data_IF_198639881210
#
_entry.id   IF_198639881210
#
_cell.length_a   1.000
_cell.length_b   1.000
_cell.length_c   1.000
_cell.angle_alpha   90.00
_cell.angle_beta   90.00
_cell.angle_gamma   90.00
#
_symmetry.space_group_name_H-M   'P 1'
#
loop_
_entity.id
_entity.type
_entity.pdbx_description
1 polymer ?
#
# COMPACT_ATOMS: atom_id res chain seq x y z
N UNK A 1 -18.37 -18.66 -6.25
CA UNK A 1 -17.11 -19.37 -7.07
C UNK A 1 -15.86 -18.59 -6.16
N UNK A 2 -15.14 -19.57 -5.64
CA UNK A 2 -14.03 -19.35 -5.20
C UNK A 2 -12.97 -18.23 -5.63
N UNK A 3 -12.60 -17.69 -4.76
CA UNK A 3 -11.56 -16.47 -6.05
C UNK A 3 -10.61 -16.95 -6.21
N UNK A 4 -9.79 -18.33 -6.43
CA UNK A 4 -9.04 -18.99 -7.30
C UNK A 4 -9.33 -19.17 -8.66
N UNK A 5 -10.79 -19.53 -8.29
CA UNK A 5 -11.59 -19.93 -9.89
C UNK A 5 -11.89 -18.51 -10.86
N UNK A 6 -11.61 -17.48 -10.51
CA UNK A 6 -11.90 -16.04 -10.91
C UNK A 6 -10.98 -15.82 -11.42
N UNK A 7 -11.03 -15.01 -12.57
CA UNK A 7 -9.86 -14.29 -13.37
C UNK A 7 -9.84 -12.90 -13.52
N UNK A 8 -8.74 -11.93 -13.34
CA UNK A 8 -8.41 -10.88 -13.77
C UNK A 8 -9.41 -10.17 -14.69
N UNK A 9 -9.22 -10.66 -15.79
CA UNK A 9 -10.08 -10.74 -16.67
C UNK A 9 -11.74 -10.53 -16.53
N UNK A 10 -12.31 -11.56 -15.77
CA UNK A 10 -13.58 -11.14 -15.58
C UNK A 10 -13.73 -9.93 -14.87
N UNK A 11 -13.06 -9.77 -13.31
CA UNK A 11 -13.44 -8.37 -12.63
C UNK A 11 -13.17 -7.48 -13.52
N UNK A 12 -12.30 -7.11 -14.16
CA UNK A 12 -11.72 -5.82 -15.12
C UNK A 12 -12.78 -5.66 -15.84
N UNK A 13 -13.75 -6.30 -17.03
CA UNK A 13 -14.44 -6.94 -17.67
C UNK A 13 -16.00 -6.50 -16.91
N UNK A 14 -16.04 -6.68 -15.98
CA UNK A 14 -17.35 -6.30 -15.37
C UNK A 14 -17.07 -4.84 -14.69
N UNK A 15 -15.82 -4.38 -13.69
CA UNK A 15 -15.86 -3.21 -13.45
C UNK A 15 -16.06 -2.28 -14.65
N UNK A 16 -15.52 -2.31 -16.10
CA UNK A 16 -15.68 -1.50 -16.84
C UNK A 16 -17.07 -1.34 -17.24
N UNK A 17 -17.77 -2.58 -17.74
CA UNK A 17 -18.90 -3.06 -18.46
C UNK A 17 -20.21 -2.20 -17.57
N UNK A 18 -19.77 -2.51 -16.01
CA UNK A 18 -20.67 -1.78 -15.06
C UNK A 18 -20.74 -0.23 -14.31
N UNK A 19 -19.21 0.08 -14.86
CA UNK A 19 -19.20 1.63 -14.49
C UNK A 19 -18.55 1.77 -13.15
N UNK A 20 -17.73 0.58 -12.68
CA UNK A 20 -17.17 1.09 -11.33
C UNK A 20 -15.56 1.39 -11.77
N UNK A 21 -14.91 1.26 -12.77
CA UNK A 21 -13.38 1.37 -13.12
C UNK A 21 -13.03 1.31 -14.84
N UNK A 22 -12.81 3.00 -15.28
CA UNK A 22 -12.64 2.75 -16.40
C UNK A 22 -10.70 2.83 -17.00
N UNK A 23 -10.37 3.15 -17.50
CA UNK A 23 -8.84 3.37 -18.10
C UNK A 23 -9.16 5.10 -17.79
N UNK A 24 -8.18 5.44 -17.71
CA UNK A 24 -7.63 7.41 -17.24
C UNK A 24 -7.53 7.57 -18.62
N UNK A 25 -8.10 8.17 -18.97
CA UNK A 25 -8.29 9.13 -20.00
C UNK A 25 -7.99 8.61 -21.69
N UNK A 26 -9.29 7.67 -21.52
CA UNK A 26 -9.25 6.57 -22.82
C UNK A 26 -9.59 7.27 -24.24
N UNK A 27 -9.95 8.24 -24.22
CA UNK A 27 -10.47 8.80 -25.49
C UNK A 27 -9.67 9.41 -25.89
N UNK A 28 -8.02 9.26 -25.03
CA UNK A 28 -7.04 10.15 -25.79
C UNK A 28 -5.73 8.75 -25.99
N UNK A 29 -6.19 7.25 -25.81
CA UNK A 29 -5.28 6.11 -26.04
C UNK A 29 -5.29 5.83 -24.52
N UNK A 30 -5.74 6.53 -23.28
CA UNK A 30 -5.32 6.18 -22.08
C UNK A 30 -3.93 6.17 -21.75
N UNK A 31 -3.96 6.11 -20.48
CA UNK A 31 -2.32 6.65 -19.70
C UNK A 31 -2.40 4.93 -18.87
N UNK A 32 -1.10 4.28 -19.15
CA UNK A 32 -0.79 3.34 -18.67
C UNK A 32 -1.01 2.72 -17.17
N UNK A 33 -1.98 2.31 -16.52
CA UNK A 33 -1.60 1.97 -15.07
C UNK A 33 -2.61 3.11 -14.64
N UNK A 34 -3.30 3.76 -14.90
CA UNK A 34 -4.26 5.06 -14.89
C UNK A 34 -5.78 4.90 -15.08
N UNK A 35 -6.47 4.69 -13.81
CA UNK A 35 -7.71 4.44 -13.72
C UNK A 35 -8.54 5.40 -13.23
N UNK A 36 -9.85 5.46 -13.50
CA UNK A 36 -10.57 6.66 -13.22
C UNK A 36 -11.88 5.56 -12.31
N UNK A 37 -12.16 5.76 -11.32
CA UNK A 37 -13.74 5.52 -10.94
C UNK A 37 -14.74 5.67 -11.08
N UNK A 38 -15.96 5.15 -11.82
CA UNK A 38 -17.09 5.39 -12.38
C UNK A 38 -18.16 5.71 -11.41
N UNK A 39 -19.46 5.84 -12.06
CA UNK A 39 -20.07 5.78 -10.78
C UNK A 39 -20.64 5.20 -9.78
N UNK A 40 -20.28 3.71 -10.28
CA UNK A 40 -20.53 2.68 -9.03
C UNK A 40 -19.59 2.94 -8.34
N UNK A 41 -18.16 2.83 -8.81
CA UNK A 41 -17.18 2.45 -8.61
C UNK A 41 -16.88 3.73 -7.24
N UNK A 42 -16.64 4.61 -7.76
CA UNK A 42 -17.14 6.03 -6.39
C UNK A 42 -17.80 5.71 -5.42
N UNK A 43 -19.02 5.47 -5.57
CA UNK A 43 -19.51 5.05 -4.33
C UNK A 43 -19.42 4.16 -3.22
N UNK A 44 -18.94 2.89 -4.32
CA UNK A 44 -18.24 2.08 -3.29
C UNK A 44 -16.96 2.64 -2.81
N UNK A 45 -16.13 2.59 -3.53
CA UNK A 45 -14.82 3.28 -2.88
C UNK A 45 -15.13 4.45 -1.74
N UNK A 46 -15.99 4.94 -1.67
CA UNK A 46 -16.41 6.21 -0.86
C UNK A 46 -17.37 5.66 0.42
N UNK A 47 -18.31 4.33 0.12
CA UNK A 47 -18.76 3.76 0.98
C UNK A 47 -17.49 2.92 2.26
N UNK A 48 -16.51 2.18 1.48
CA UNK A 48 -15.65 1.80 1.87
C UNK A 48 -14.44 2.44 3.04
N UNK A 49 -14.39 3.46 2.47
CA UNK A 49 -13.58 4.79 3.42
C UNK A 49 -14.21 5.49 4.45
N UNK A 50 -15.99 5.77 4.37
CA UNK A 50 -16.93 6.37 5.36
C UNK A 50 -16.97 4.80 6.31
N UNK A 51 -16.83 3.80 6.21
CA UNK A 51 -16.74 2.66 6.85
C UNK A 51 -15.71 2.55 7.91
N UNK A 52 -14.60 2.94 7.42
CA UNK A 52 -13.08 2.99 7.85
C UNK A 52 -13.59 4.32 8.85
N UNK A 53 -13.14 5.30 8.48
CA UNK A 53 -13.42 6.25 8.77
C UNK A 53 -14.26 6.64 10.62
N UNK A 54 -15.68 6.19 10.49
CA UNK A 54 -16.41 5.71 11.02
C UNK A 54 -15.90 4.74 11.84
N UNK A 55 -15.18 3.75 11.99
CA UNK A 55 -14.55 2.66 12.98
C UNK A 55 -13.28 3.30 13.83
N UNK A 56 -12.45 4.05 12.96
CA UNK A 56 -11.29 4.17 13.68
C UNK A 56 -11.04 5.49 13.90
N UNK A 57 -11.92 6.45 13.49
CA UNK A 57 -12.02 7.98 14.24
C UNK A 57 -13.05 8.14 15.18
N UNK A 58 -13.95 7.84 14.35
CA UNK A 58 -15.31 8.36 14.89
C UNK A 58 -15.92 7.52 16.81
N UNK A 59 -15.90 6.42 16.09
CA UNK A 59 -16.28 5.45 17.58
C UNK A 59 -14.87 4.64 18.35
N UNK A 60 -13.84 5.40 18.10
CA UNK A 60 -12.46 4.77 18.59
C UNK A 60 -12.62 6.10 19.60
N UNK A 61 -12.10 6.00 20.76
CA UNK A 61 -12.03 6.84 21.89
C UNK A 61 -10.49 7.44 21.86
N UNK A 62 -9.89 6.73 21.48
CA UNK A 62 -8.23 6.99 21.45
C UNK A 62 -7.73 8.10 20.05
N UNK A 63 -8.45 7.81 19.02
CA UNK A 63 -8.00 8.79 17.65
C UNK A 63 -8.39 9.66 17.29
N UNK A 64 -8.05 10.60 15.64
CA UNK A 64 -8.46 11.62 16.04
C UNK A 64 -8.16 11.79 14.65
N UNK A 65 -8.80 12.44 13.62
CA UNK A 65 -8.50 12.62 12.35
C UNK A 65 -7.08 13.90 12.16
N UNK A 66 -6.89 13.62 10.06
CA UNK A 66 -5.99 14.94 9.73
C UNK A 66 -5.71 14.39 8.24
N UNK A 67 -6.62 15.63 7.75
CA UNK A 67 -5.95 15.90 6.17
C UNK A 67 -4.90 17.00 6.15
N UNK A 68 -3.42 16.13 6.07
CA UNK A 68 -2.30 16.68 5.79
C UNK A 68 -2.28 17.11 4.03
N UNK A 69 -1.52 18.22 3.67
CA UNK A 69 -1.20 18.96 2.65
C UNK A 69 -0.68 17.48 1.63
N UNK A 70 -0.76 17.46 0.51
CA UNK A 70 0.31 16.93 -0.58
C UNK A 70 1.69 17.33 -0.59
N UNK A 71 1.84 18.25 -1.00
CA UNK A 71 2.77 19.35 -1.02
C UNK A 71 3.52 19.96 0.50
N UNK A 72 4.19 19.05 0.86
CA UNK A 72 5.08 19.29 2.04
C UNK A 72 6.72 19.84 1.54
N UNK A 73 7.44 20.42 2.32
CA UNK A 73 8.51 20.79 2.73
C UNK A 73 9.40 19.76 2.37
N UNK A 74 10.32 19.57 1.11
CA UNK A 74 10.95 18.57 0.61
C UNK A 74 12.23 17.84 2.18
N UNK A 75 12.32 18.54 2.72
CA UNK A 75 13.54 18.09 4.14
C UNK A 75 12.49 16.85 4.70
N UNK A 76 10.77 17.20 4.72
CA UNK A 76 10.45 16.28 5.25
C UNK A 76 10.79 14.91 4.73
N UNK A 77 10.73 14.42 3.61
CA UNK A 77 11.38 13.53 3.01
C UNK A 77 12.78 13.18 3.14
N UNK A 78 14.00 14.01 2.98
CA UNK A 78 14.83 13.66 3.25
C UNK A 78 15.03 13.11 4.87
N UNK A 79 14.23 14.09 5.89
CA UNK A 79 14.27 13.40 6.83
C UNK A 79 13.84 12.21 7.52
N UNK A 80 12.83 11.40 6.31
CA UNK A 80 12.48 10.16 6.73
C UNK A 80 12.99 9.42 5.83
N UNK A 81 14.10 9.51 4.92
CA UNK A 81 14.95 8.89 4.01
C UNK A 81 14.36 8.55 2.57
N UNK A 82 12.98 8.91 1.87
CA UNK A 82 12.58 8.42 1.15
C UNK A 82 13.53 9.38 -0.36
N UNK A 83 13.83 10.30 -0.07
CA UNK A 83 14.83 10.39 -0.75
C UNK A 83 16.42 9.72 -1.40
N UNK A 84 16.43 9.29 0.04
CA UNK A 84 17.87 8.49 -0.41
C UNK A 84 17.81 7.04 -0.55
N UNK A 85 16.68 6.36 0.47
CA UNK A 85 15.95 5.01 0.15
C UNK A 85 14.90 4.53 -0.46
N UNK A 86 14.16 5.29 -0.91
CA UNK A 86 12.74 4.77 -1.43
C UNK A 86 13.29 4.69 -3.19
N UNK A 87 13.98 3.31 -3.15
CA UNK A 87 14.45 2.96 -4.01
C UNK A 87 14.17 2.11 -4.90
N UNK A 88 13.76 1.44 -5.93
CA UNK A 88 13.14 0.07 -6.62
C UNK A 88 14.66 -0.23 -7.76
N UNK A 89 15.04 -1.35 -7.59
CA UNK A 89 16.50 -2.44 -8.29
C UNK A 89 15.94 -2.35 -9.80
N UNK A 90 16.16 -1.23 -10.87
CA UNK A 90 15.74 -1.11 -11.75
C UNK A 90 16.92 -1.62 -12.88
N UNK A 91 16.17 -2.28 -13.82
CA UNK A 91 17.17 -3.63 -14.52
C UNK A 91 16.29 -3.47 -16.16
N UNK A 92 17.01 -3.21 -17.09
CA UNK A 92 16.67 -3.08 -18.68
C UNK A 92 17.31 -4.11 -19.45
N UNK A 93 16.34 -4.90 -20.31
CA UNK A 93 16.57 -5.93 -21.10
C UNK A 93 16.95 -5.30 -22.32
N UNK A 94 18.39 -5.41 -22.59
CA UNK A 94 18.94 -4.76 -24.12
C UNK A 94 18.07 -5.08 -25.32
N UNK A 95 17.61 -6.45 -25.40
CA UNK A 95 17.21 -6.88 -26.22
C UNK A 95 15.90 -6.34 -26.69
N UNK A 96 14.67 -6.14 -25.55
CA UNK A 96 13.21 -5.46 -26.28
C UNK A 96 12.81 -4.00 -25.88
N UNK A 97 14.28 -3.72 -24.35
CA UNK A 97 14.18 -2.52 -24.38
C UNK A 97 13.04 -2.00 -22.77
N UNK A 98 12.15 -3.32 -22.76
CA UNK A 98 11.23 -3.45 -21.27
C UNK A 98 12.12 -3.20 -20.36
N UNK A 99 11.84 -2.34 -18.90
CA UNK A 99 11.93 -1.99 -17.45
C UNK A 99 11.86 -3.15 -16.83
N UNK A 100 12.29 -3.70 -15.88
CA UNK A 100 11.58 -4.40 -14.73
C UNK A 100 12.44 -4.17 -13.42
N UNK A 101 11.71 -4.71 -12.44
CA UNK A 101 12.35 -4.91 -10.86
C UNK A 101 13.15 -5.93 -10.98
N UNK A 102 14.67 -6.14 -10.77
CA UNK A 102 15.42 -7.06 -10.64
C UNK A 102 14.53 -8.42 -9.74
N UNK A 103 14.29 -7.91 -8.57
CA UNK A 103 13.49 -8.62 -7.29
C UNK A 103 12.49 -9.50 -8.05
N UNK A 104 11.65 -8.81 -9.00
CA UNK A 104 10.50 -8.92 -9.32
C UNK A 104 11.18 -10.60 -10.11
N UNK A 105 11.88 -10.00 -11.30
CA UNK A 105 11.88 -11.28 -12.23
C UNK A 105 12.52 -12.14 -11.68
N UNK A 106 13.68 -12.09 -10.20
CA UNK A 106 13.83 -13.31 -9.50
C UNK A 106 12.71 -14.60 -9.11
N UNK A 107 11.76 -13.08 -8.55
CA UNK A 107 10.67 -13.88 -7.32
C UNK A 107 9.92 -14.62 -8.36
N UNK A 108 9.65 -13.80 -10.29
CA UNK A 108 8.57 -14.91 -11.03
C UNK A 108 9.87 -16.01 -11.35
N UNK A 109 11.06 -15.87 -11.52
CA UNK A 109 11.64 -16.91 -11.91
C UNK A 109 11.50 -18.02 -10.87
N UNK A 110 12.16 -17.92 -9.33
CA UNK A 110 11.60 -18.86 -8.17
C UNK A 110 10.11 -19.49 -8.67
N UNK A 111 9.33 -18.85 -8.72
CA UNK A 111 8.27 -19.40 -8.48
C UNK A 111 8.12 -20.57 -9.40
N UNK A 112 8.46 -20.05 -10.78
CA UNK A 112 8.38 -20.78 -12.16
C UNK A 112 9.33 -22.25 -11.59
N UNK A 113 10.30 -22.11 -11.30
CA UNK A 113 11.62 -22.99 -10.77
C UNK A 113 11.29 -24.06 -9.35
N UNK A 114 9.94 -23.78 -8.46
CA UNK A 114 9.92 -24.02 -7.41
C UNK A 114 10.87 -23.97 -6.41
N UNK A 115 11.68 -22.83 -6.32
CA UNK A 115 12.76 -22.29 -5.50
C UNK A 115 12.19 -21.22 -4.18
N UNK A 116 11.43 -21.48 -3.20
CA UNK A 116 10.97 -21.42 -2.27
C UNK A 116 11.58 -20.55 -1.10
N UNK A 117 13.36 -21.58 -0.92
CA UNK A 117 14.20 -21.39 -0.48
C UNK A 117 14.71 -19.59 -0.83
N UNK A 118 14.60 -19.31 -2.15
CA UNK A 118 15.79 -17.67 -1.86
C UNK A 118 14.72 -16.42 -1.21
N UNK A 119 15.05 -15.64 -0.41
CA UNK A 119 15.04 -14.82 0.02
C UNK A 119 15.29 -13.73 -0.98
N UNK A 120 14.58 -12.70 -1.79
CA UNK A 120 15.22 -12.12 -2.78
C UNK A 120 15.22 -11.08 -2.13
N UNK A 121 14.02 -10.52 -1.00
CA UNK A 121 14.01 -9.07 -0.54
C UNK A 121 15.41 -8.91 0.63
N UNK A 122 16.15 -9.66 0.76
CA UNK A 122 17.54 -9.56 1.28
C UNK A 122 18.23 -9.26 0.64
N UNK A 123 18.20 -9.69 -0.64
CA UNK A 123 19.39 -9.41 -1.77
C UNK A 123 20.23 -8.15 -1.86
N UNK A 124 21.16 -8.26 -1.86
CA UNK A 124 21.68 -6.99 -2.43
C UNK A 124 21.85 -7.02 -3.97
N UNK A 125 22.12 -5.61 -4.28
CA UNK A 125 22.14 -5.30 -6.09
C UNK A 125 23.04 -6.17 -6.85
N UNK A 126 23.89 -6.40 -6.23
CA UNK A 126 25.36 -7.15 -6.64
C UNK A 126 24.77 -8.94 -6.47
N UNK A 127 24.26 -8.97 -5.64
CA UNK A 127 23.65 -10.70 -5.72
C UNK A 127 22.17 -10.43 -6.26
N UNK A 128 21.37 -9.82 -6.42
CA UNK A 128 20.68 -9.58 -7.56
C UNK A 128 21.14 -9.87 -8.94
N UNK A 129 22.15 -9.33 -9.14
CA UNK A 129 22.52 -9.29 -10.39
C UNK A 129 23.35 -10.45 -10.91
N UNK A 130 24.01 -10.83 -9.94
CA UNK A 130 24.85 -12.42 -9.59
C UNK A 130 23.83 -13.95 -10.04
N UNK A 131 22.38 -13.45 -9.69
CA UNK A 131 21.59 -14.58 -9.41
C UNK A 131 21.02 -14.77 -10.90
N UNK A 132 20.71 -13.45 -11.22
CA UNK A 132 19.94 -13.24 -12.63
C UNK A 132 20.83 -14.06 -13.64
N UNK A 133 22.10 -13.42 -13.73
CA UNK A 133 22.94 -14.08 -14.53
C UNK A 133 23.42 -15.76 -14.41
N UNK A 134 23.80 -16.08 -13.59
CA UNK A 134 23.57 -17.16 -12.87
C UNK A 134 22.82 -18.66 -13.12
N UNK A 135 21.39 -18.27 -12.86
CA UNK A 135 20.41 -19.12 -13.20
C UNK A 135 19.11 -18.81 -14.46
N UNK A 136 20.43 -17.99 -15.21
CA UNK A 136 19.79 -17.71 -16.44
C UNK A 136 18.37 -17.21 -16.75
N UNK A 137 18.16 -15.98 -15.88
CA UNK A 137 16.72 -15.72 -15.61
C UNK A 137 16.80 -14.67 -17.64
N UNK A 138 15.47 -15.17 -17.78
CA UNK A 138 14.97 -14.64 -19.14
C UNK A 138 14.03 -13.39 -18.85
N UNK A 139 13.85 -13.01 -19.59
CA UNK A 139 13.04 -11.71 -19.88
C UNK A 139 11.43 -12.18 -20.10
N UNK A 140 10.71 -11.76 -19.43
CA UNK A 140 9.19 -12.25 -19.86
C UNK A 140 8.41 -11.75 -20.97
N UNK A 141 9.48 -10.28 -21.50
CA UNK A 141 8.75 -10.37 -22.93
C UNK A 141 9.67 -10.84 -24.22
N UNK A 142 10.22 -11.10 -24.53
CA UNK A 142 10.82 -11.63 -25.15
C UNK A 142 11.85 -12.94 -25.12
N UNK A 143 12.14 -13.17 -23.81
CA UNK A 143 12.65 -14.79 -23.59
C UNK A 143 14.41 -14.51 -23.68
N UNK A 144 14.74 -13.27 -23.65
CA UNK A 144 16.63 -12.66 -23.72
C UNK A 144 16.82 -12.70 -22.85
N UNK A 145 18.65 -13.48 -21.95
CA UNK A 145 18.64 -13.18 -20.66
C UNK A 145 19.86 -12.26 -20.95
N UNK A 146 19.88 -11.19 -21.59
CA UNK A 146 20.68 -9.61 -21.95
C UNK A 146 19.98 -8.38 -21.26
N UNK A 147 20.30 -8.24 -20.15
CA UNK A 147 20.01 -7.27 -19.29
C UNK A 147 21.34 -6.12 -19.04
N UNK A 148 20.89 -5.19 -18.57
CA UNK A 148 21.86 -4.11 -18.08
C UNK A 148 22.12 -4.22 -16.47
N UNK A 149 22.93 -3.16 -15.86
CA UNK A 149 23.52 -3.53 -14.78
C UNK A 149 22.19 -2.67 -13.86
N UNK A 150 22.11 -3.14 -12.77
CA UNK A 150 20.91 -2.64 -11.81
C UNK A 150 21.23 -1.00 -11.34
N UNK A 151 19.84 -0.12 -11.63
CA UNK A 151 20.02 1.11 -11.18
C UNK A 151 19.17 1.46 -10.10
N UNK A 152 19.46 1.96 -9.15
CA UNK A 152 18.50 2.53 -8.36
C UNK A 152 17.60 3.32 -8.96
N UNK A 153 16.24 2.97 -8.92
CA UNK A 153 15.30 4.14 -9.15
C UNK A 153 14.29 4.69 -7.54
N UNK A 154 14.69 6.25 -7.68
CA UNK A 154 13.21 6.35 -6.60
C UNK A 154 12.34 6.85 -7.29
N UNK A 155 11.57 6.26 -6.28
CA UNK A 155 9.65 6.26 -6.46
C UNK A 155 8.92 7.67 -6.56
N UNK A 156 9.74 8.51 -5.78
CA UNK A 156 8.97 9.62 -5.88
C UNK A 156 8.73 10.58 -6.56
N UNK A 157 7.44 10.80 -7.11
CA UNK A 157 7.04 11.89 -8.19
C UNK A 157 7.76 13.23 -8.04
N UNK A 158 8.54 13.81 -8.77
CA UNK A 158 9.48 15.52 -8.29
C UNK A 158 8.05 15.97 -9.29
N UNK A 159 8.08 17.50 -8.84
CA UNK A 159 7.40 18.59 -9.22
C UNK A 159 8.13 19.82 -9.01
N UNK A 160 7.92 21.35 -9.72
CA UNK A 160 8.52 22.11 -9.24
C UNK A 160 7.59 22.83 -8.83
N UNK A 161 7.66 24.13 -7.39
CA UNK A 161 6.58 24.96 -7.20
C UNK A 161 7.31 26.30 -7.64
N UNK A 162 6.19 27.13 -8.24
CA UNK A 162 6.36 28.67 -8.96
C UNK A 162 6.47 28.83 -10.49
N UNK A 163 7.72 29.72 -10.79
CA UNK A 163 7.60 29.81 -12.04
C UNK A 163 9.13 29.35 -12.68
N UNK A 164 9.93 29.09 -11.90
CA UNK A 164 11.31 28.29 -12.51
C UNK A 164 11.15 26.75 -12.37
N UNK A 165 12.10 26.18 -13.10
CA UNK A 165 12.76 24.73 -13.03
C UNK A 165 13.77 24.33 -12.41
N UNK A 166 13.97 24.96 -11.61
CA UNK A 166 15.33 24.42 -10.65
C UNK A 166 15.52 23.36 -9.13
N UNK A 167 16.78 23.05 -8.90
CA UNK A 167 16.56 22.73 -7.40
C UNK A 167 16.12 22.85 -6.38
N UNK A 168 15.90 24.23 -6.46
CA UNK A 168 15.69 24.95 -5.39
C UNK A 168 13.97 25.21 -5.13
N UNK A 169 13.02 25.12 -6.41
CA UNK A 169 11.68 24.40 -6.45
C UNK A 169 11.17 23.25 -6.69
N UNK A 170 12.20 22.31 -6.27
CA UNK A 170 11.92 21.59 -6.72
C UNK A 170 11.31 21.01 -5.37
N UNK A 171 9.51 20.28 -5.79
CA UNK A 171 9.06 19.15 -4.59
C UNK A 171 8.25 18.08 -5.02
N UNK A 172 8.21 17.77 -4.09
CA UNK A 172 7.83 15.67 -4.31
C UNK A 172 6.17 15.65 -3.85
N UNK A 173 5.48 15.13 -4.56
CA UNK A 173 4.47 14.23 -4.40
C UNK A 173 4.38 13.43 -3.91
N UNK A 174 3.89 13.48 -2.06
CA UNK A 174 4.02 12.54 -1.65
C UNK A 174 3.70 11.09 -1.46
N UNK A 175 4.67 9.86 -0.89
CA UNK A 175 4.44 8.64 -1.34
C UNK A 175 3.61 8.07 -0.20
N UNK A 176 3.63 8.73 0.37
CA UNK A 176 2.54 7.97 1.51
C UNK A 176 2.15 9.33 2.99
N UNK A 177 0.95 9.01 3.37
CA UNK A 177 0.26 10.01 3.90
C UNK A 177 0.75 9.94 5.53
N UNK A 178 1.93 9.18 6.13
CA UNK A 178 2.64 8.99 7.25
C UNK A 178 2.92 10.00 7.70
N UNK A 179 3.92 10.40 6.78
CA UNK A 179 4.81 12.11 7.35
C UNK A 179 4.21 12.97 7.11
N UNK A 180 2.64 13.71 7.23
CA UNK A 180 1.76 14.57 7.23
C UNK A 180 1.60 14.15 8.56
N UNK A 181 1.26 13.32 9.14
CA UNK A 181 1.29 12.97 10.40
C UNK A 181 2.27 13.64 11.47
N UNK A 182 3.31 12.78 11.36
CA UNK A 182 4.33 13.03 12.20
C UNK A 182 5.07 14.05 12.25
N UNK A 183 4.92 15.34 10.96
CA UNK A 183 5.50 16.51 11.05
C UNK A 183 4.38 17.26 11.70
N UNK A 184 3.04 17.05 11.85
CA UNK A 184 1.73 17.48 12.53
C UNK A 184 1.98 17.00 14.32
N UNK A 185 2.23 16.06 14.50
CA UNK A 185 2.21 14.95 15.75
C UNK A 185 2.39 16.69 16.99
N UNK A 186 3.40 17.71 17.43
CA UNK A 186 3.37 18.33 18.12
C UNK A 186 2.08 19.16 18.36
N UNK A 187 1.33 19.88 17.07
CA UNK A 187 0.14 20.57 17.09
C UNK A 187 -0.93 19.77 17.16
N UNK A 188 -1.15 18.30 16.85
CA UNK A 188 -2.26 17.83 17.19
C UNK A 188 -1.97 17.35 18.39
N UNK A 189 -1.09 17.08 19.24
CA UNK A 189 -1.29 17.03 20.71
C UNK A 189 -1.20 18.08 21.37
N UNK A 190 -1.30 19.36 20.90
CA UNK A 190 -0.96 20.84 22.11
C UNK A 190 -2.67 21.46 21.57
N UNK A 191 -3.19 20.72 20.39
CA UNK A 191 -4.65 21.27 20.64
C UNK A 191 -5.79 20.28 20.93
N UNK A 192 -5.35 18.80 21.01
CA UNK A 192 -6.87 18.00 21.12
C UNK A 192 -6.12 17.54 22.62
N UNK A 193 -4.87 18.34 23.44
CA UNK A 193 -4.33 17.45 24.81
C UNK A 193 -4.27 16.38 25.06
N UNK A 194 -4.43 15.35 23.85
CA UNK A 194 -4.71 14.22 24.35
C UNK A 194 -3.45 13.42 25.19
N UNK A 195 -3.79 12.57 26.16
CA UNK A 195 -2.74 11.99 26.45
C UNK A 195 -2.64 10.28 26.19
N UNK A 196 -1.21 9.91 26.27
CA UNK A 196 -0.52 8.45 25.10
C UNK A 196 -1.53 7.40 26.03
N UNK A 197 -2.52 6.62 25.29
CA UNK A 197 -1.71 6.52 24.16
C UNK A 197 -3.32 7.27 22.79
N UNK A 198 -3.05 7.12 21.89
CA UNK A 198 -3.92 8.22 20.74
C UNK A 198 -3.12 7.83 19.36
N UNK A 199 -4.21 8.21 18.75
CA UNK A 199 -3.92 7.93 17.17
C UNK A 199 -4.31 9.29 16.35
N UNK A 200 -3.95 8.84 15.49
CA UNK A 200 -4.25 10.13 14.13
C UNK A 200 -4.37 9.55 13.26
N UNK A 201 -5.68 9.57 11.96
CA UNK A 201 -6.19 8.76 11.01
C UNK A 201 -5.70 9.33 9.88
N UNK A 202 -5.67 9.54 8.95
CA UNK A 202 -5.74 10.31 7.47
C UNK A 202 -6.22 9.54 6.31
N UNK A 203 -7.33 10.35 5.71
CA UNK A 203 -7.54 9.20 4.56
C UNK A 203 -6.72 10.00 3.38
N UNK A 204 -6.40 9.68 2.06
CA UNK A 204 -5.66 10.87 1.58
C UNK A 204 -5.18 10.15 0.50
N UNK A 205 -4.90 11.08 -0.88
CA UNK A 205 -3.72 10.52 -2.09
C UNK A 205 -2.39 9.94 -2.12
N UNK A 206 -1.98 9.38 -2.64
CA UNK A 206 -0.40 8.82 -2.11
C UNK A 206 0.13 8.63 -4.00
N UNK A 207 1.23 8.88 -4.19
CA UNK A 207 2.12 9.04 -5.42
C UNK A 207 3.35 8.23 -5.41
N UNK A 208 3.11 6.69 -6.23
CA UNK A 208 4.80 5.69 -6.22
C UNK A 208 4.73 5.80 -7.94
N UNK A 209 5.89 6.24 -8.54
CA UNK A 209 6.31 6.22 -9.99
C UNK A 209 6.61 4.62 -10.15
N UNK A 210 6.06 3.82 -9.79
CA UNK A 210 6.11 2.42 -10.06
C UNK A 210 6.81 1.97 -11.28
N UNK A 211 7.53 0.85 -11.20
CA UNK A 211 8.60 0.75 -12.53
C UNK A 211 7.19 -0.40 -13.07
N UNK A 212 6.66 -1.56 -12.39
CA UNK A 212 6.14 -2.07 -12.73
C UNK A 212 5.08 -1.92 -11.81
N UNK A 213 3.95 -1.05 -12.43
CA UNK A 213 2.42 -1.06 -12.01
C UNK A 213 1.61 -2.25 -12.70
N UNK A 214 0.55 -2.84 -11.86
CA UNK A 214 -0.11 -3.61 -12.58
C UNK A 214 -0.96 -4.69 -11.89
N UNK A 215 -1.53 -5.63 -12.49
CA UNK A 215 -3.04 -6.19 -11.69
C UNK A 215 -4.45 -5.24 -11.38
N UNK A 216 -4.48 -4.45 -12.40
CA UNK A 216 -5.52 -3.64 -12.64
C UNK A 216 -5.47 -2.48 -11.33
N UNK A 217 -6.46 -2.07 -10.35
CA UNK A 217 -6.27 -1.01 -9.46
C UNK A 217 -5.72 -1.50 -8.12
N UNK A 218 -4.86 -3.23 -8.19
CA UNK A 218 -4.05 -3.48 -7.35
C UNK A 218 -2.57 -2.84 -7.14
N UNK A 219 -1.80 -2.01 -8.13
CA UNK A 219 -0.21 -1.08 -8.11
C UNK A 219 -0.19 -0.75 -9.68
N UNK A 220 -1.27 1.02 -8.77
CA UNK A 220 -1.09 2.01 -9.34
C UNK A 220 -0.26 3.03 -9.28
N UNK A 221 0.12 4.10 -10.02
CA UNK A 221 1.12 5.17 -9.52
C UNK A 221 -0.08 6.68 -8.40
N UNK A 222 -1.36 6.48 -8.72
CA UNK A 222 -1.90 8.05 -7.79
C UNK A 222 -2.92 6.54 -7.06
N UNK A 223 -3.31 6.50 -6.03
CA UNK A 223 -3.87 5.84 -4.96
C UNK A 223 -4.09 6.65 -3.66
N UNK A 224 -5.07 6.13 -2.75
CA UNK A 224 -5.44 6.38 -1.26
C UNK A 224 -5.15 5.51 -0.63
N UNK A 225 -4.02 6.12 0.51
CA UNK A 225 -4.46 5.28 1.66
C UNK A 225 -5.61 5.20 2.67
N UNK A 226 -6.01 4.99 3.55
CA UNK A 226 -6.61 4.64 4.83
C UNK A 226 -5.10 4.52 5.96
N UNK A 227 -4.98 5.66 6.52
CA UNK A 227 -3.43 5.23 7.47
C UNK A 227 -3.68 5.94 9.22
N UNK A 228 -3.48 4.85 10.21
CA UNK A 228 -3.25 5.22 11.32
C UNK A 228 -2.42 4.90 11.61
N UNK A 229 -1.89 6.44 12.07
CA UNK A 229 0.03 6.45 12.94
C UNK A 229 -0.84 6.75 15.16
N UNK A 230 -0.66 5.88 15.75
CA UNK A 230 -1.15 5.18 16.60
C UNK A 230 0.05 5.56 17.93
N UNK A 231 0.26 6.70 18.46
CA UNK A 231 1.44 6.75 19.81
C UNK A 231 1.11 6.69 20.99
N UNK A 232 1.98 5.53 21.40
CA UNK A 232 2.27 4.72 22.48
C UNK A 232 3.29 5.07 23.06
N UNK A 233 3.58 4.88 24.80
CA UNK A 233 4.65 4.40 25.61
C UNK A 233 5.75 3.73 25.17
N UNK A 234 6.81 3.76 24.92
CA UNK A 234 7.63 2.68 25.12
C UNK A 234 7.98 1.57 25.92
N UNK A 235 7.59 0.19 25.34
CA UNK A 235 7.23 -1.10 26.18
C UNK A 235 6.16 -1.40 26.25
N UNK A 236 5.05 -0.52 25.51
CA UNK A 236 4.13 -1.20 25.14
C UNK A 236 3.45 -1.13 23.87
N UNK A 237 4.50 -1.19 23.16
CA UNK A 237 4.42 -1.13 21.97
C UNK A 237 3.63 -3.00 21.17
N UNK A 238 4.71 -3.49 21.77
CA UNK A 238 4.13 -4.63 21.27
C UNK A 238 2.56 -5.59 21.57
N UNK A 239 2.43 -5.24 23.15
CA UNK A 239 0.72 -4.72 23.12
C UNK A 239 -0.31 -4.48 22.12
N UNK A 240 0.04 -3.07 21.72
CA UNK A 240 -0.69 -1.97 21.06
C UNK A 240 -0.75 -2.49 19.25
N UNK A 241 0.59 -3.23 19.39
CA UNK A 241 0.75 -3.81 17.82
C UNK A 241 0.16 -5.40 17.62
N UNK A 242 -0.42 -6.33 18.39
CA UNK A 242 -1.32 -7.11 18.91
C UNK A 242 -2.76 -6.42 18.86
N UNK A 243 -2.91 -5.22 19.67
CA UNK A 243 -4.56 -4.88 19.45
C UNK A 243 -4.74 -4.58 18.25
N UNK A 244 -4.08 -3.65 17.32
CA UNK A 244 -4.49 -3.22 16.05
C UNK A 244 -4.80 -4.44 15.11
N UNK A 245 -3.64 -5.20 14.96
CA UNK A 245 -3.47 -6.30 14.54
C UNK A 245 -4.70 -7.05 14.03
N UNK A 246 -5.12 -7.27 15.81
CA UNK A 246 -6.59 -7.92 15.73
C UNK A 246 -8.12 -7.20 15.25
N UNK A 247 -7.68 -6.17 15.69
CA UNK A 247 -8.99 -4.63 15.39
C UNK A 247 -8.74 -4.49 13.84
N UNK A 248 -7.87 -4.51 13.08
CA UNK A 248 -7.47 -4.55 11.76
C UNK A 248 -8.50 -5.97 10.92
N UNK A 249 -8.11 -6.95 11.45
CA UNK A 249 -8.67 -8.36 11.13
C UNK A 249 -10.05 -8.36 11.33
N UNK A 250 -10.97 -8.15 12.58
CA UNK A 250 -11.98 -7.90 12.75
C UNK A 250 -12.65 -6.82 12.17
N UNK A 251 -12.70 -5.82 11.37
CA UNK A 251 -13.17 -5.14 11.10
C UNK A 251 -13.06 -5.35 9.95
N UNK A 252 -12.42 -6.00 8.61
CA UNK A 252 -12.30 -6.40 7.66
C UNK A 252 -13.10 -7.46 7.03
N UNK A 253 -13.72 -8.25 8.56
CA UNK A 253 -14.53 -9.97 8.63
C UNK A 253 -15.83 -8.97 8.62
N UNK A 254 -15.78 -8.15 9.45
CA UNK A 254 -17.25 -7.38 10.34
C UNK A 254 -17.69 -6.72 8.89
N UNK A 255 -17.29 -6.05 7.89
CA UNK A 255 -17.24 -5.34 7.20
C UNK A 255 -17.77 -6.54 5.43
N UNK A 256 -17.13 -7.39 6.21
CA UNK A 256 -18.26 -8.41 5.23
C UNK A 256 -17.13 -9.45 4.30
N UNK A 257 -15.94 -8.95 4.15
CA UNK A 257 -14.63 -9.87 3.60
C UNK A 257 -14.73 -11.15 4.42
N UNK A 258 -14.67 -12.06 3.33
CA UNK A 258 -14.50 -13.82 3.66
C UNK A 258 -13.01 -14.57 3.81
N UNK A 259 -13.34 -14.76 5.39
CA UNK A 259 -12.22 -14.82 6.10
C UNK A 259 -11.28 -15.86 5.83
N UNK A 260 -12.17 -16.86 4.92
CA UNK A 260 -11.15 -17.94 3.84
C UNK A 260 -10.29 -17.20 3.11
N UNK A 261 -10.64 -16.33 2.79
CA UNK A 261 -9.65 -15.57 1.63
C UNK A 261 -8.65 -14.35 1.88
N UNK A 262 -8.50 -14.42 3.40
CA UNK A 262 -7.64 -13.54 4.17
C UNK A 262 -6.35 -14.55 5.17
N UNK A 263 -5.35 -13.96 5.04
CA UNK A 263 -4.17 -14.61 5.96
C UNK A 263 -3.45 -13.36 6.51
N UNK A 264 -3.09 -13.79 7.80
CA UNK A 264 -1.81 -12.84 8.07
C UNK A 264 -0.46 -13.44 8.52
N UNK A 265 0.52 -12.84 7.67
CA UNK A 265 1.71 -12.99 7.34
C UNK A 265 2.64 -12.51 8.43
N UNK A 266 3.09 -12.57 9.66
CA UNK A 266 4.51 -11.76 9.64
C UNK A 266 5.72 -12.10 9.33
N UNK A 267 6.05 -10.56 9.08
CA UNK A 267 7.59 -10.61 8.46
C UNK A 267 8.64 -11.33 9.69
N UNK A 268 9.66 -11.66 8.96
CA UNK A 268 10.82 -12.37 9.37
C UNK A 268 12.12 -11.42 9.98
N UNK A 269 12.97 -11.70 10.85
CA UNK A 269 13.79 -10.67 11.50
C UNK A 269 14.34 -9.94 10.04
N UNK A 270 14.79 -10.41 9.11
CA UNK A 270 15.66 -10.07 7.96
C UNK A 270 14.77 -9.64 7.26
N UNK A 271 13.24 -9.60 6.77
CA UNK A 271 12.61 -9.04 6.27
C UNK A 271 12.14 -7.44 6.44
N UNK A 272 11.98 -7.24 7.97
CA UNK A 272 11.88 -6.48 8.78
C UNK A 272 12.19 -4.91 7.80
N UNK A 273 11.83 -3.53 7.87
CA UNK A 273 12.29 -2.49 7.61
C UNK A 273 13.25 -1.99 8.31
N UNK A 274 13.98 -1.73 8.32
CA UNK A 274 15.10 -0.78 9.24
C UNK A 274 14.74 0.35 10.54
N UNK A 275 13.70 0.68 10.26
CA UNK A 275 12.98 1.29 11.19
C UNK A 275 11.58 0.20 12.19
N UNK A 276 11.49 -0.72 11.30
CA UNK A 276 10.67 -1.71 11.92
C UNK A 276 10.69 -2.57 13.71
N UNK A 277 10.39 -2.75 14.64
CA UNK A 277 10.23 -4.02 15.74
C UNK A 277 9.48 -4.86 15.06
N UNK A 278 8.22 -5.08 14.41
CA UNK A 278 7.80 -6.26 14.28
C UNK A 278 6.74 -5.32 13.26
N UNK A 279 6.39 -6.17 11.95
CA UNK A 279 5.26 -5.93 11.26
C UNK A 279 4.61 -7.38 10.64
N UNK A 280 3.16 -7.07 10.44
CA UNK A 280 1.94 -8.10 10.15
C UNK A 280 1.71 -7.84 8.34
N UNK A 281 1.86 -8.45 7.41
CA UNK A 281 0.96 -8.07 6.44
C UNK A 281 -0.58 -9.06 6.95
N UNK A 282 -1.71 -8.26 6.61
CA UNK A 282 -2.87 -9.21 5.40
C UNK A 282 -3.15 -9.15 4.35
N UNK A 283 -2.88 -10.41 4.30
CA UNK A 283 -3.00 -10.51 2.90
C UNK A 283 -4.29 -11.41 2.20
N UNK A 284 -4.64 -11.18 0.88
CA UNK A 284 -6.07 -11.90 0.63
C UNK A 284 -5.96 -11.97 -0.63
N UNK A 285 -6.36 -13.07 -0.97
CA UNK A 285 -6.82 -13.95 -2.06
C UNK A 285 -7.00 -13.21 -2.98
N UNK A 286 -6.35 -12.69 -4.33
CA UNK A 286 -6.76 -12.20 -5.53
C UNK A 286 -6.70 -13.49 -6.26
N UNK A 287 -7.48 -12.96 -7.52
CA UNK A 287 -7.23 -14.49 -8.32
C UNK A 287 -6.36 -14.22 -9.31
N UNK A 288 -4.73 -13.69 -8.85
CA UNK A 288 -3.34 -13.59 -9.48
C UNK A 288 -2.84 -14.07 -7.74
N UNK A 289 -3.46 -14.69 -6.84
CA UNK A 289 -2.44 -15.28 -5.99
C UNK A 289 -3.07 -14.48 -5.15
N UNK A 290 -2.29 -14.84 -3.83
CA UNK A 290 -2.09 -13.86 -2.15
C UNK A 290 -1.14 -12.58 -2.75
N UNK A 291 -2.43 -11.83 -1.96
CA UNK A 291 -1.96 -9.96 -2.48
C UNK A 291 -1.57 -9.43 -0.80
N UNK A 292 -0.67 -8.29 -0.34
CA UNK A 292 -0.52 -7.88 0.32
C UNK A 292 -1.64 -6.60 0.65
N UNK A 293 -2.70 -6.96 0.87
CA UNK A 293 -4.01 -5.89 1.35
C UNK A 293 -4.02 -4.91 2.12
N UNK A 294 -3.35 -4.73 3.49
CA UNK A 294 -2.61 -3.89 4.63
C UNK A 294 -1.72 -4.97 5.41
N UNK A 295 -0.65 -3.39 6.09
CA UNK A 295 0.24 -3.34 6.92
C UNK A 295 -0.24 -3.28 7.98
N UNK A 296 0.73 -3.87 9.48
CA UNK A 296 0.62 -3.38 10.20
C UNK A 296 1.54 -3.16 11.11
N UNK A 297 3.07 -1.98 11.65
CA UNK A 297 3.75 -1.94 11.63
C UNK A 297 4.38 -1.49 13.13
N UNK A 298 5.27 -1.88 13.82
CA UNK A 298 5.60 -1.38 14.79
C UNK A 298 6.95 -0.73 14.68
N UNK A 299 6.61 0.78 14.38
CA UNK A 299 7.69 1.74 13.77
C UNK A 299 8.94 2.30 14.80
N UNK A 300 8.23 1.65 16.05
CA UNK A 300 9.12 2.19 17.51
C UNK A 300 9.61 4.07 17.36
N UNK A 301 10.00 4.70 17.71
CA UNK A 301 10.51 6.10 17.57
C UNK A 301 10.61 6.69 16.58
N UNK A 302 11.30 5.58 15.88
CA UNK A 302 12.31 6.07 14.11
C UNK A 302 11.52 7.52 13.63
N UNK A 303 10.20 7.67 13.23
CA UNK A 303 10.04 8.66 12.56
C UNK A 303 10.11 10.60 13.09
N UNK A 304 9.54 9.90 14.13
CA UNK A 304 9.43 11.52 14.95
C UNK A 304 10.84 11.77 15.47
N UNK A 305 11.73 10.96 15.81
CA UNK A 305 13.30 11.25 16.41
C UNK A 305 13.83 11.91 15.35
N UNK A 306 13.63 10.60 13.78
CA UNK A 306 14.20 11.55 12.28
C UNK A 306 13.90 13.18 12.03
N UNK A 307 12.27 13.56 12.68
CA UNK A 307 12.07 14.79 12.26
C UNK A 307 12.38 15.82 13.42
N UNK A 308 12.69 15.06 14.66
CA UNK A 308 13.26 16.33 15.75
C UNK A 308 14.67 16.60 15.48
N UNK A 309 15.28 15.74 14.82
CA UNK A 309 17.11 15.69 14.76
C UNK A 309 16.82 16.38 13.12
N UNK A 310 16.88 16.63 12.60
CA UNK A 310 16.44 17.02 11.45
C UNK A 310 15.89 18.61 11.44
N UNK A 311 14.83 18.78 12.07
CA UNK A 311 14.14 19.93 12.70
C UNK A 311 14.57 20.92 13.20
N UNK A 312 15.23 20.20 14.56
CA UNK A 312 15.97 21.09 15.53
C UNK A 312 14.56 21.47 16.23
N UNK A 313 13.56 20.58 16.97
CA UNK A 313 12.32 20.88 16.73
C UNK A 313 12.14 20.21 17.77
N UNK A 314 11.31 20.11 18.87
CA UNK A 314 11.01 18.93 20.04
C UNK A 314 9.28 18.16 19.64
N UNK A 315 10.06 17.19 19.57
CA UNK A 315 8.74 16.24 18.89
C UNK A 315 9.00 14.85 20.27
N UNK A 316 9.28 15.24 21.69
CA UNK A 316 9.04 14.38 22.73
C UNK A 316 7.42 14.72 23.20
N UNK A 317 6.69 13.54 23.75
CA UNK A 317 5.56 13.84 24.78
C UNK A 317 6.28 13.98 26.45
N UNK A 318 5.03 14.90 26.90
CA UNK A 318 5.50 15.12 28.23
C UNK A 318 4.46 14.68 29.22
N UNK A 319 5.13 13.52 29.48
CA UNK A 319 3.82 12.56 30.58
C UNK A 319 4.52 13.07 32.02
N UNK A 320 3.15 13.65 32.01
CA UNK A 320 2.60 14.46 33.69
C UNK A 320 2.64 13.57 34.72
N UNK A 321 2.29 12.29 34.83
CA UNK A 321 1.81 11.21 35.61
C UNK A 321 3.25 10.83 36.11
N UNK A 322 4.44 10.61 35.17
CA UNK A 322 5.79 10.06 35.61
C UNK A 322 6.59 11.37 35.63
N UNK A 323 6.09 12.36 35.04
CA UNK A 323 6.84 13.51 34.90
C UNK A 323 8.70 13.74 34.33
N UNK A 324 8.08 12.67 33.16
CA UNK A 324 9.11 12.44 32.15
C UNK A 324 8.83 12.96 30.93
N UNK A 325 9.96 13.01 29.87
CA UNK A 325 10.00 13.08 28.87
C UNK A 325 10.25 11.76 27.73
N UNK A 326 10.02 11.93 26.85
CA UNK A 326 10.19 10.47 25.95
C UNK A 326 9.54 10.82 24.35
N UNK A 327 10.34 10.19 23.50
CA UNK A 327 9.39 10.01 22.18
C UNK A 327 8.73 8.60 22.22
N UNK A 328 7.91 9.26 21.53
CA UNK A 328 6.39 7.87 21.79
C UNK A 328 7.09 6.98 20.63
N UNK A 329 6.59 5.71 20.95
CA UNK A 329 6.43 4.50 20.04
C UNK A 329 5.39 4.87 18.90
N UNK A 330 5.04 4.17 17.56
CA UNK A 330 4.24 4.18 16.85
C UNK A 330 4.05 2.68 16.08
N UNK A 331 2.75 2.90 15.95
CA UNK A 331 2.04 1.69 15.58
C UNK A 331 0.65 1.86 14.63
N UNK A 332 1.42 1.64 13.43
CA UNK A 332 0.99 1.66 11.96
C UNK A 332 0.48 0.69 11.13
N UNK A 333 -1.06 0.78 11.28
CA UNK A 333 -1.75 0.25 10.64
C UNK A 333 -2.04 1.07 9.21
N UNK A 334 -1.58 0.11 7.48
CA UNK A 334 -1.76 1.17 6.72
C UNK A 334 -2.38 0.53 5.62
N UNK A 335 -3.65 0.87 5.07
CA UNK A 335 -4.26 0.30 4.24
C UNK A 335 -4.80 0.81 2.57
N UNK A 336 -4.64 0.34 2.16
CA UNK A 336 -4.91 1.18 0.43
C UNK A 336 -6.52 0.93 -0.16
N UNK A 337 -6.86 2.06 -0.09
CA UNK A 337 -8.33 2.14 -0.40
C UNK A 337 -8.79 1.32 -1.49
N UNK A 338 -7.99 1.41 -2.80
CA UNK A 338 -7.99 1.00 -4.06
C UNK A 338 -7.36 -0.59 -3.81
N UNK A 339 -6.69 -1.16 -3.26
CA UNK A 339 -6.57 -2.51 -2.65
C UNK A 339 -7.86 -3.50 -2.21
N UNK A 340 -8.04 -2.91 -1.35
CA UNK A 340 -9.56 -2.99 -0.26
C UNK A 340 -10.88 -2.92 -0.96
N UNK A 341 -10.99 -1.77 -1.78
CA UNK A 341 -12.14 -2.07 -3.17
C UNK A 341 -12.19 -3.14 -4.15
N UNK A 342 -10.77 -3.24 -4.48
CA UNK A 342 -10.52 -4.43 -5.40
C UNK A 342 -11.15 -6.29 -4.68
N UNK A 343 -10.46 -6.12 -3.22
CA UNK A 343 -10.83 -7.12 -2.42
C UNK A 343 -12.57 -7.20 -2.57
N UNK A 344 -13.10 -6.64 -1.87
CA UNK A 344 -14.88 -6.58 -2.23
C UNK A 344 -15.41 -6.92 -3.22
N UNK A 345 -14.75 -6.56 -4.36
CA UNK A 345 -15.29 -6.57 -5.90
C UNK A 345 -15.05 -7.89 -6.60
N UNK A 346 -13.68 -8.29 -5.49
CA UNK A 346 -13.36 -9.88 -5.94
C UNK A 346 -14.19 -10.85 -5.58
N UNK A 347 -14.55 -10.94 -3.84
CA UNK A 347 -15.22 -11.63 -3.04
C UNK A 347 -16.74 -11.71 -3.53
N UNK A 348 -17.22 -10.09 -4.06
CA UNK A 348 -18.39 -10.07 -4.06
C UNK A 348 -19.03 -10.62 -5.85
N UNK A 349 -17.86 -10.98 -6.74
CA UNK A 349 -18.61 -11.28 -7.62
C UNK A 349 -18.50 -12.79 -7.78
N UNK A 350 -19.08 -13.44 -8.16
CA UNK A 350 -20.53 -14.28 -8.98
C UNK A 350 -21.08 -14.77 -9.72
N UNK A 351 -21.10 -15.89 -10.38
CA UNK A 351 -22.02 -16.72 -11.45
C UNK A 351 -23.10 -17.26 -11.11
N UNK A 352 -24.22 -16.89 -11.66
CA UNK A 352 -25.32 -17.72 -11.11
C UNK A 352 -25.98 -18.58 -12.85
N UNK A 353 -26.24 -19.47 -12.86
CA UNK A 353 -26.76 -20.20 -14.27
C UNK A 353 -28.26 -19.59 -13.68
N UNK A 354 -28.84 -19.15 -14.90
CA UNK A 354 -30.33 -18.90 -14.79
C UNK A 354 -31.25 -19.69 -15.91
N UNK A 355 -30.60 -20.53 -16.74
CA UNK A 355 -30.71 -21.27 -18.01
C UNK A 355 -30.40 -21.82 -18.56
N UNK A 356 -30.87 -22.80 -19.51
CA UNK A 356 -30.06 -22.83 -20.82
C UNK A 356 -30.53 -22.40 -22.44
N UNK A 357 -29.81 -22.22 -22.80
CA UNK A 357 -30.38 -21.98 -24.33
C UNK A 357 -30.53 -23.23 -25.02
N UNK A 358 -31.13 -22.48 -26.46
CA UNK A 358 -32.13 -23.54 -27.38
C UNK A 358 -31.43 -24.60 -27.50
N UNK A 359 -29.71 -24.77 -27.68
CA UNK A 359 -28.47 -25.32 -27.98
C UNK A 359 -28.10 -26.40 -26.85
N UNK A 360 -28.65 -26.00 -25.40
CA UNK A 360 -28.45 -26.97 -23.76
C UNK A 360 -27.10 -26.10 -23.41
N UNK A 361 -26.54 -25.15 -23.88
CA UNK A 361 -25.45 -24.30 -23.49
C UNK A 361 -26.03 -23.61 -22.06
N UNK A 362 -25.54 -23.33 -20.86
CA UNK A 362 -25.77 -22.62 -19.65
C UNK A 362 -26.04 -20.96 -19.89
N UNK A 363 -26.70 -20.36 -19.66
CA UNK A 363 -27.31 -19.09 -19.44
C UNK A 363 -26.56 -18.44 -18.36
N UNK A 364 -25.24 -18.06 -18.06
CA UNK A 364 -25.15 -17.31 -17.11
C UNK A 364 -24.88 -16.32 -16.80
N UNK A 365 -25.69 -15.42 -15.79
CA UNK A 365 -26.31 -14.12 -15.22
C UNK A 365 -24.38 -13.95 -13.64
N UNK A 366 -23.98 -12.83 -14.50
CA UNK A 366 -22.78 -12.31 -13.33
C UNK A 366 -23.60 -11.40 -12.47
N UNK A 367 -23.47 -11.86 -11.36
CA UNK A 367 -23.72 -11.13 -9.77
C UNK A 367 -22.89 -10.59 -8.83
N UNK A 368 -23.24 -9.67 -8.17
CA UNK A 368 -22.18 -8.98 -7.58
C UNK A 368 -23.08 -8.95 -5.77
N UNK A 369 -22.34 -9.70 -5.04
CA UNK A 369 -23.26 -10.18 -3.48
C UNK A 369 -21.81 -9.37 -2.53
N UNK A 370 -22.05 -8.05 -2.91
CA UNK A 370 -21.73 -6.80 -2.01
C UNK A 370 -22.40 -7.00 -0.26
N UNK A 371 -21.21 -6.68 0.55
CA UNK A 371 -22.26 -6.75 1.56
C UNK A 371 -23.16 -5.32 1.44
N UNK A 372 -23.78 -5.52 2.35
CA UNK A 372 -25.39 -4.28 2.61
C UNK A 372 -24.79 -2.79 3.37
N UNK A 373 -23.56 -2.79 4.31
CA UNK A 373 -22.82 -1.99 4.76
C UNK A 373 -21.89 -0.82 3.14
N UNK A 374 -21.64 -1.63 2.25
CA UNK A 374 -21.01 -0.97 1.02
C UNK A 374 -21.99 -1.01 -0.29
#
# INVERSE_FOLDING_TARGET
MKNTEKTMDQIVALCKGRGFVYPGSEIYGGLANSWDYGPLGVELKNNVKRAWWKKFVQENPYNVGLDAAILMNPEVWVASGHVSTFNDPLIDCKACKMRHRADKLIEGWCAENGRDDVNVEAMTNEELVAFIRDNGVTCPGCGKADFTDIRKFNLMFKTHQGVTEDSSTEVYLRPETAQGIFVNFPAIQRTTRKKLPFGVCQVGKSFRNEITPGNFIFRIREFEQMELEFFCQPGTDLEWFQYWREFCRKWLVDLGLKEENLRLRDHEPEELAFYSKATTDFEFMFPFGWGELWGVADRTDYDLKQHQEHSGKDLTYFDQEKNEHYIPYVIEPSLGADRVTLAFLVDAYDEEIVGQDKKGNNDVRTVLRLPPAL
#
